data_IF_619794450980
#
_entry.id   IF_619794450980
#
_cell.length_a   1.000
_cell.length_b   1.000
_cell.length_c   1.000
_cell.angle_alpha   90.00
_cell.angle_beta   90.00
_cell.angle_gamma   90.00
#
_symmetry.space_group_name_H-M   'P 1'
#
loop_
_entity.id
_entity.type
_entity.pdbx_description
1 polymer ?
#
# COMPACT_ATOMS: atom_id res chain seq x y z
N UNK A 1 -1.11 -27.38 18.76
CA UNK A 1 -0.93 -26.43 18.85
C UNK A 1 0.32 -25.80 18.63
N UNK A 2 0.70 -25.55 18.03
CA UNK A 2 1.90 -25.07 17.84
C UNK A 2 2.14 -23.95 17.57
N UNK A 3 2.68 -22.94 18.72
CA UNK A 3 2.91 -21.76 18.50
C UNK A 3 3.92 -21.36 17.08
N UNK A 4 3.79 -21.17 16.25
CA UNK A 4 4.40 -20.22 14.96
C UNK A 4 4.86 -19.28 15.56
N UNK A 5 6.52 -18.80 15.86
CA UNK A 5 7.10 -17.41 16.49
C UNK A 5 6.85 -16.68 15.18
N UNK A 6 6.49 -14.79 16.02
CA UNK A 6 6.26 -14.53 14.72
C UNK A 6 7.47 -14.08 13.69
N UNK A 7 7.27 -14.70 12.78
CA UNK A 7 8.06 -14.40 11.58
C UNK A 7 8.03 -13.21 11.14
N UNK A 8 8.67 -12.01 11.08
CA UNK A 8 8.37 -10.82 11.04
C UNK A 8 9.11 -10.93 9.50
N UNK A 9 8.44 -11.20 8.52
CA UNK A 9 8.47 -11.40 7.43
C UNK A 9 8.39 -9.73 6.72
N UNK A 10 9.37 -9.42 6.49
CA UNK A 10 9.76 -8.00 5.69
C UNK A 10 9.78 -8.14 4.57
N UNK A 11 8.70 -8.05 3.19
CA UNK A 11 8.21 -7.81 2.02
C UNK A 11 9.66 -7.04 1.26
N UNK A 12 10.48 -7.67 0.70
CA UNK A 12 11.57 -6.58 -0.33
C UNK A 12 10.92 -5.28 -0.49
N UNK A 13 9.39 -4.75 -1.06
CA UNK A 13 8.53 -3.96 -1.24
C UNK A 13 8.49 -2.88 0.24
N UNK A 14 8.13 -3.80 1.42
CA UNK A 14 7.70 -3.17 2.73
C UNK A 14 9.30 -2.51 3.64
N UNK A 15 10.29 -3.31 2.95
CA UNK A 15 11.74 -2.74 3.59
C UNK A 15 12.26 -1.60 2.56
N UNK A 16 12.12 -1.66 1.53
CA UNK A 16 12.31 -0.21 0.14
C UNK A 16 11.82 0.21 0.93
N UNK A 17 10.28 0.68 1.10
CA UNK A 17 9.47 1.22 1.57
C UNK A 17 9.98 2.41 2.56
N UNK A 18 10.20 1.70 4.04
CA UNK A 18 10.83 2.05 4.90
C UNK A 18 11.99 2.53 5.22
N UNK A 19 12.88 2.17 4.43
CA UNK A 19 14.19 2.66 3.62
C UNK A 19 14.24 4.24 3.17
N UNK A 20 13.34 4.56 1.89
CA UNK A 20 13.40 5.83 1.70
C UNK A 20 12.74 6.65 2.14
N UNK A 21 11.28 6.15 2.67
CA UNK A 21 10.68 6.94 3.32
C UNK A 21 11.42 7.57 4.88
N UNK A 22 12.43 6.77 5.63
CA UNK A 22 12.99 7.08 6.48
C UNK A 22 14.46 7.72 6.43
N UNK A 23 15.04 7.49 5.30
CA UNK A 23 15.99 8.57 4.80
C UNK A 23 15.82 9.67 4.66
N UNK A 24 14.41 10.06 4.12
CA UNK A 24 14.23 11.34 3.79
C UNK A 24 14.25 12.47 4.98
N UNK A 25 13.53 12.35 6.58
CA UNK A 25 14.01 13.17 7.20
C UNK A 25 15.05 13.19 7.59
N UNK A 26 15.88 12.40 7.78
CA UNK A 26 17.56 12.42 8.14
C UNK A 26 18.33 13.50 6.72
N UNK A 27 17.75 13.03 5.23
CA UNK A 27 18.63 14.39 4.88
C UNK A 27 17.62 15.64 4.58
N UNK A 28 16.62 16.15 5.71
CA UNK A 28 16.20 17.46 5.71
C UNK A 28 16.35 17.13 7.14
N UNK A 29 17.08 16.50 8.00
CA UNK A 29 18.30 16.77 9.42
C UNK A 29 19.52 17.57 8.69
N UNK A 30 20.25 16.29 7.96
CA UNK A 30 21.53 16.94 7.59
C UNK A 30 21.37 18.69 6.89
N UNK A 31 20.37 18.75 5.56
CA UNK A 31 20.13 20.34 4.99
C UNK A 31 20.06 21.41 6.40
N UNK A 32 19.67 20.93 7.37
CA UNK A 32 18.91 22.11 8.53
C UNK A 32 20.84 22.27 9.18
N UNK A 33 21.35 21.35 9.38
CA UNK A 33 22.91 21.30 10.10
C UNK A 33 23.99 22.03 9.07
N UNK A 34 23.60 21.86 8.09
CA UNK A 34 24.49 22.73 6.97
C UNK A 34 23.95 24.24 6.38
N UNK A 35 22.63 24.77 7.17
CA UNK A 35 22.31 25.99 6.53
C UNK A 35 22.60 26.74 8.31
N UNK A 36 23.53 26.84 8.98
CA UNK A 36 23.47 27.96 9.98
C UNK A 36 23.20 29.38 9.45
N UNK A 37 23.96 29.40 8.99
CA UNK A 37 24.07 31.05 8.51
C UNK A 37 25.13 31.55 7.28
N UNK A 38 25.82 32.96 7.61
CA UNK A 38 26.05 33.22 6.41
C UNK A 38 27.96 32.69 6.63
N UNK A 39 28.24 31.96 7.21
CA UNK A 39 29.89 31.55 7.69
C UNK A 39 29.85 29.97 6.86
N UNK A 40 29.07 29.44 6.27
CA UNK A 40 29.38 28.31 5.55
C UNK A 40 29.28 28.00 4.16
N UNK A 41 30.17 27.50 3.16
CA UNK A 41 30.17 27.03 1.96
C UNK A 41 28.48 26.54 1.52
N UNK A 42 28.35 27.59 0.59
CA UNK A 42 27.06 27.39 -0.19
C UNK A 42 26.64 26.07 -0.84
N UNK A 43 27.63 25.41 -1.01
CA UNK A 43 27.95 23.90 -1.61
C UNK A 43 27.06 23.04 -0.87
N UNK A 44 27.30 23.12 0.24
CA UNK A 44 26.92 21.78 1.63
C UNK A 44 25.27 22.19 1.47
N UNK A 45 24.44 23.08 1.94
CA UNK A 45 23.33 22.96 1.76
C UNK A 45 22.78 22.87 0.49
N UNK A 46 23.30 23.06 -0.89
CA UNK A 46 22.97 22.65 -2.43
C UNK A 46 22.84 21.48 -2.39
N UNK A 47 23.61 20.59 -2.33
CA UNK A 47 23.95 19.26 -2.15
C UNK A 47 22.73 18.18 -1.06
N UNK A 48 22.62 19.08 -0.14
CA UNK A 48 21.91 18.52 1.04
C UNK A 48 20.13 18.98 0.74
N UNK A 49 19.86 19.96 -0.03
CA UNK A 49 18.81 20.60 -0.97
C UNK A 49 18.11 19.08 -2.09
N UNK A 50 18.87 19.34 -2.78
CA UNK A 50 18.70 18.23 -4.27
C UNK A 50 18.54 16.72 -3.48
N UNK A 51 19.23 16.37 -2.33
CA UNK A 51 19.04 15.03 -1.99
C UNK A 51 17.68 14.86 -1.26
N UNK A 52 17.54 16.23 -0.63
CA UNK A 52 15.85 16.14 0.06
C UNK A 52 14.79 16.04 -1.01
N UNK A 53 14.84 16.87 -2.35
CA UNK A 53 14.49 16.74 -3.29
C UNK A 53 14.02 15.26 -4.14
N UNK A 54 15.42 14.64 -4.32
CA UNK A 54 15.46 13.44 -4.91
C UNK A 54 15.02 12.20 -3.74
N UNK A 55 14.88 12.23 -2.71
CA UNK A 55 14.54 10.78 -1.48
C UNK A 55 12.50 11.58 -1.40
N UNK A 56 12.17 12.52 -1.58
CA UNK A 56 10.54 13.26 -2.02
C UNK A 56 10.37 12.47 -2.83
N UNK A 57 10.55 12.72 -4.13
CA UNK A 57 10.43 11.37 -5.48
C UNK A 57 10.32 9.99 -5.36
N UNK A 58 11.56 9.80 -4.49
CA UNK A 58 11.57 8.29 -4.26
C UNK A 58 10.28 7.97 -3.02
N UNK A 59 10.02 8.47 -2.04
CA UNK A 59 8.93 8.70 -1.16
C UNK A 59 7.85 8.73 -1.86
N UNK A 60 7.72 10.10 -2.51
CA UNK A 60 5.97 9.72 -3.16
C UNK A 60 6.04 8.58 -4.16
N UNK A 61 7.07 8.35 -4.64
CA UNK A 61 7.16 6.64 -6.28
C UNK A 61 6.25 5.25 -4.78
N UNK A 62 6.91 5.35 -4.18
CA UNK A 62 6.53 4.53 -3.23
C UNK A 62 4.68 4.57 -2.27
N UNK A 63 4.61 5.34 -1.96
CA UNK A 63 3.33 5.75 -1.76
C UNK A 63 2.34 5.82 -2.73
N UNK A 64 2.77 5.88 -4.06
CA UNK A 64 1.45 5.31 -5.21
C UNK A 64 1.63 4.25 -5.38
N UNK A 65 2.84 3.49 -5.36
CA UNK A 65 2.71 1.87 -5.36
C UNK A 65 2.47 1.43 -3.96
N UNK A 66 1.84 1.87 -2.58
CA UNK A 66 0.90 1.43 -2.29
C UNK A 66 -0.54 1.60 -2.42
N UNK A 67 -0.90 3.13 -2.88
CA UNK A 67 -2.46 2.87 -3.32
C UNK A 67 -2.54 2.00 -4.62
N UNK A 68 -1.68 1.57 -5.47
CA UNK A 68 -1.48 0.83 -6.31
C UNK A 68 -1.93 -0.44 -5.55
N UNK A 69 -1.01 -1.62 -4.92
CA UNK A 69 -1.30 -2.61 -4.23
C UNK A 69 -2.03 -2.96 -3.53
N UNK A 70 -2.94 -1.60 -2.98
CA UNK A 70 -3.66 -1.64 -1.61
C UNK A 70 -5.63 -1.42 -2.35
N UNK A 71 -5.40 -1.11 -3.58
CA UNK A 71 -6.88 -0.61 -4.73
C UNK A 71 -7.08 -1.25 -5.35
N UNK A 72 -5.99 -1.71 -6.46
CA UNK A 72 -5.89 -2.39 -7.39
C UNK A 72 -6.15 -3.55 -7.57
N UNK A 73 -7.38 -4.05 -7.90
CA UNK A 73 -8.51 -4.84 -8.33
C UNK A 73 -8.34 -5.82 -9.88
N UNK A 74 -7.50 -5.26 -10.84
CA UNK A 74 -7.59 -5.48 -12.13
C UNK A 74 -6.70 -7.23 -11.99
N UNK A 75 -6.15 -7.26 -11.33
CA UNK A 75 -5.57 -8.71 -11.08
C UNK A 75 -6.29 -9.46 -10.65
N UNK A 76 -7.49 -9.67 -10.34
CA UNK A 76 -8.37 -10.14 -9.96
C UNK A 76 -9.01 -11.10 -11.60
N UNK A 77 -8.72 -12.19 -11.78
CA UNK A 77 -9.45 -12.91 -12.32
C UNK A 77 -11.24 -12.29 -13.06
N UNK A 78 -11.49 -12.31 -13.65
CA UNK A 78 -12.95 -11.62 -14.29
C UNK A 78 -13.50 -13.38 -14.56
N UNK A 79 -14.87 -12.84 -14.46
CA UNK A 79 -15.26 -14.55 -15.09
C UNK A 79 -15.36 -15.31 -14.51
N UNK A 80 -14.76 -15.64 -13.16
CA UNK A 80 -14.60 -16.89 -12.11
C UNK A 80 -15.98 -16.82 -11.40
N UNK A 81 -16.58 -15.87 -11.10
CA UNK A 81 -17.48 -15.67 -10.00
C UNK A 81 -18.55 -14.90 -10.01
N UNK A 82 -18.29 -13.91 -11.22
CA UNK A 82 -19.56 -12.85 -11.85
C UNK A 82 -20.41 -13.36 -12.32
N UNK A 83 -21.42 -13.80 -12.39
CA UNK A 83 -22.88 -14.44 -13.03
C UNK A 83 -23.41 -13.42 -14.27
N UNK A 84 -23.45 -12.06 -13.78
CA UNK A 84 -24.65 -10.86 -14.51
C UNK A 84 -23.72 -10.79 -16.05
N UNK A 85 -22.73 -11.02 -16.23
CA UNK A 85 -22.14 -10.79 -17.82
C UNK A 85 -21.20 -11.73 -18.36
N UNK A 86 -21.61 -12.83 -17.94
CA UNK A 86 -20.81 -14.30 -18.54
C UNK A 86 -21.59 -15.36 -19.50
N UNK A 87 -23.00 -15.34 -19.19
CA UNK A 87 -23.87 -15.83 -19.47
C UNK A 87 -24.24 -16.01 -21.01
N UNK A 88 -23.88 -14.59 -21.96
CA UNK A 88 -24.13 -14.11 -23.04
C UNK A 88 -22.76 -14.18 -23.92
N UNK A 89 -21.59 -14.91 -23.28
CA UNK A 89 -20.31 -15.05 -23.87
C UNK A 89 -19.90 -16.23 -24.27
N UNK A 90 -19.35 -16.43 -25.31
CA UNK A 90 -18.66 -17.46 -25.85
C UNK A 90 -17.27 -17.61 -24.95
N UNK A 91 -16.99 -18.83 -24.25
CA UNK A 91 -16.01 -19.51 -23.10
C UNK A 91 -14.48 -18.89 -23.23
N UNK A 92 -14.07 -18.90 -25.59
CA UNK A 92 -12.47 -18.18 -25.34
C UNK A 92 -12.89 -16.77 -25.09
N UNK A 93 -14.17 -16.05 -25.27
CA UNK A 93 -13.74 -14.76 -24.61
C UNK A 93 -14.14 -14.10 -23.48
N UNK A 94 -14.36 -15.13 -22.55
CA UNK A 94 -14.90 -15.07 -21.11
C UNK A 94 -13.49 -15.48 -20.64
N UNK A 95 -12.44 -16.43 -21.25
CA UNK A 95 -11.23 -16.32 -20.50
C UNK A 95 -10.01 -15.39 -20.70
N UNK A 96 -10.29 -15.00 -21.60
CA UNK A 96 -9.08 -13.94 -22.36
C UNK A 96 -9.54 -12.03 -21.67
N UNK A 97 -11.04 -11.87 -20.95
CA UNK A 97 -11.15 -10.75 -20.23
C UNK A 97 -10.46 -10.54 -18.90
N UNK A 98 -9.70 -9.46 -18.62
CA UNK A 98 -9.47 -9.17 -17.51
C UNK A 98 -10.31 -7.90 -17.53
N UNK A 99 -11.17 -7.59 -16.04
CA UNK A 99 -11.83 -6.55 -15.56
C UNK A 99 -11.65 -5.71 -15.31
N UNK A 100 -12.17 -4.53 -15.83
CA UNK A 100 -11.95 -2.81 -16.19
C UNK A 100 -10.67 -2.57 -16.21
N UNK A 101 -10.75 -1.56 -17.49
CA UNK A 101 -9.11 -0.48 -17.39
C UNK A 101 -9.98 0.50 -17.03
N UNK A 102 -10.78 1.09 -15.95
CA UNK A 102 -11.03 1.76 -15.37
C UNK A 102 -10.89 1.50 -13.83
N UNK A 103 -9.87 2.26 -12.87
CA UNK A 103 -9.37 1.73 -11.26
C UNK A 103 -9.93 3.33 -10.36
N UNK A 104 -11.65 2.86 -10.26
CA UNK A 104 -12.19 4.41 -9.89
C UNK A 104 -11.36 4.30 -8.28
N UNK A 105 -10.95 2.90 -7.77
CA UNK A 105 -10.46 3.14 -5.90
C UNK A 105 -9.30 3.65 -6.04
N UNK A 106 -8.57 3.17 -7.09
CA UNK A 106 -7.27 3.80 -7.36
C UNK A 106 -7.02 5.49 -7.26
N UNK A 107 -7.75 6.06 -8.77
CA UNK A 107 -7.92 7.19 -8.80
C UNK A 107 -8.42 7.65 -7.65
N UNK A 108 -9.63 7.58 -6.65
CA UNK A 108 -10.44 8.06 -6.14
C UNK A 108 -9.08 8.34 -4.72
N UNK A 109 -8.25 6.78 -3.80
CA UNK A 109 -6.95 7.49 -3.75
C UNK A 109 -6.15 8.25 -3.85
N UNK A 110 -5.83 8.58 -5.33
CA UNK A 110 -5.17 9.64 -6.05
C UNK A 110 -5.73 11.10 -5.81
N UNK A 111 -6.81 11.31 -5.65
CA UNK A 111 -7.64 12.38 -5.77
C UNK A 111 -7.76 12.50 -4.23
N UNK A 112 -7.93 11.95 -3.68
CA UNK A 112 -7.93 12.28 -2.24
C UNK A 112 -6.54 12.74 -1.55
N UNK A 113 -5.20 11.83 -1.77
CA UNK A 113 -3.94 11.89 -1.33
C UNK A 113 -3.32 13.38 -1.87
N UNK A 114 -3.73 13.45 -3.35
CA UNK A 114 -3.40 14.81 -4.35
C UNK A 114 -4.29 16.36 -3.62
N UNK A 115 -5.55 15.65 -3.49
CA UNK A 115 -6.27 17.09 -2.95
C UNK A 115 -5.72 17.30 -1.35
N UNK A 116 -5.43 16.63 -0.38
CA UNK A 116 -4.93 16.85 0.69
C UNK A 116 -3.24 17.46 0.93
N UNK A 117 -2.82 17.07 0.06
CA UNK A 117 -1.54 17.45 -0.64
C UNK A 117 -1.35 19.57 -0.72
N UNK A 118 -2.35 19.43 -2.02
CA UNK A 118 -2.67 20.93 -2.06
C UNK A 118 -3.19 21.43 -0.78
N UNK A 119 -4.36 20.93 -0.19
CA UNK A 119 -4.75 21.92 1.05
C UNK A 119 -3.26 22.42 2.50
N UNK A 120 -2.32 20.74 2.33
CA UNK A 120 -1.35 21.36 3.09
C UNK A 120 -0.43 21.85 2.85
N UNK A 121 0.26 22.04 1.52
CA UNK A 121 0.59 23.09 0.66
C UNK A 121 0.18 24.23 0.60
N UNK A 122 -0.95 24.58 0.76
CA UNK A 122 -1.52 26.15 1.22
C UNK A 122 -1.12 26.30 2.37
N UNK A 123 -1.76 25.60 3.18
CA UNK A 123 -1.64 25.91 4.92
C UNK A 123 0.12 26.28 5.23
N UNK A 124 1.09 25.48 4.53
CA UNK A 124 2.76 25.42 4.55
C UNK A 124 2.69 26.78 4.07
N UNK A 125 2.27 27.25 3.31
CA UNK A 125 2.67 28.27 2.85
C UNK A 125 2.38 29.43 3.10
N UNK A 126 0.64 29.45 4.05
CA UNK A 126 0.55 30.73 4.82
C UNK A 126 1.09 30.94 6.03
N UNK A 127 1.57 29.50 6.72
CA UNK A 127 2.54 29.49 8.14
C UNK A 127 4.04 29.48 7.81
N UNK A 128 4.64 29.33 7.14
CA UNK A 128 5.85 29.15 6.71
C UNK A 128 6.66 30.62 7.29
N UNK A 129 6.15 31.55 6.50
CA UNK A 129 6.65 32.92 6.61
C UNK A 129 6.21 33.42 8.05
N UNK A 130 6.06 33.04 8.61
CA UNK A 130 5.45 33.72 10.33
C UNK A 130 6.75 32.88 11.17
N UNK A 131 6.52 31.30 10.90
CA UNK A 131 7.62 30.51 11.56
C UNK A 131 8.74 30.94 11.08
N UNK A 132 9.49 31.38 9.79
CA UNK A 132 10.73 31.65 9.62
C UNK A 132 11.11 32.89 10.22
N UNK A 133 10.12 34.23 10.14
CA UNK A 133 10.71 35.29 10.96
C UNK A 133 10.94 34.91 12.26
N UNK A 134 9.82 34.45 13.44
CA UNK A 134 9.50 34.33 14.86
C UNK A 134 10.96 33.54 14.92
N UNK A 135 11.31 31.98 14.50
CA UNK A 135 12.45 31.48 14.99
C UNK A 135 14.14 31.29 14.31
N UNK A 136 13.83 32.01 12.90
CA UNK A 136 15.00 31.76 12.05
C UNK A 136 14.62 30.98 10.96
N UNK A 137 15.46 31.21 10.25
CA UNK A 137 15.52 30.00 8.86
C UNK A 137 16.12 28.80 9.32
N UNK A 138 16.82 28.80 9.88
CA UNK A 138 17.90 27.02 10.25
C UNK A 138 16.82 26.35 11.26
N UNK A 139 15.79 27.11 12.32
CA UNK A 139 14.92 26.25 13.30
C UNK A 139 13.59 26.12 12.44
N UNK A 140 13.20 27.32 11.54
CA UNK A 140 12.23 26.51 10.69
C UNK A 140 12.71 25.48 10.06
N UNK A 141 13.24 25.22 9.60
CA UNK A 141 13.55 23.92 8.98
C UNK A 141 13.75 22.50 9.07
N UNK A 142 14.31 23.05 10.75
CA UNK A 142 14.51 22.15 11.72
C UNK A 142 12.95 21.26 12.02
N UNK A 143 12.01 22.22 12.17
CA UNK A 143 10.49 21.98 12.50
C UNK A 143 9.91 21.12 11.86
N UNK A 144 10.35 21.32 10.26
CA UNK A 144 9.68 20.64 9.32
C UNK A 144 10.40 19.23 9.05
N UNK A 145 12.06 19.50 9.15
CA UNK A 145 12.82 17.87 9.29
C UNK A 145 11.93 17.05 10.70
N UNK A 146 11.83 17.99 11.46
CA UNK A 146 10.95 16.99 12.66
C UNK A 146 9.83 16.55 12.67
N UNK A 147 8.46 17.17 12.18
CA UNK A 147 7.24 17.18 11.54
C UNK A 147 7.45 15.98 10.54
N UNK A 148 8.17 15.88 9.42
CA UNK A 148 8.39 14.90 8.70
C UNK A 148 8.90 13.31 9.22
N UNK A 149 9.57 13.72 10.37
CA UNK A 149 10.15 12.99 11.04
C UNK A 149 8.78 12.21 11.90
N UNK A 150 8.27 12.46 12.52
CA UNK A 150 6.97 12.31 13.11
C UNK A 150 6.34 11.48 12.21
N UNK A 151 5.45 12.16 11.16
CA UNK A 151 4.89 11.45 10.12
C UNK A 151 5.39 10.04 9.96
N UNK A 152 6.69 10.41 9.13
CA UNK A 152 7.28 8.77 9.03
C UNK A 152 7.06 7.96 9.67
N UNK A 153 7.48 8.46 10.85
CA UNK A 153 7.03 7.01 12.11
C UNK A 153 5.85 6.78 12.45
N UNK A 154 4.96 7.36 12.46
CA UNK A 154 3.57 7.21 12.40
C UNK A 154 3.15 6.27 11.23
N UNK A 155 3.77 6.39 10.07
CA UNK A 155 3.46 6.04 9.12
C UNK A 155 4.12 4.22 9.09
N UNK A 156 5.14 4.46 9.54
CA UNK A 156 6.19 2.94 9.77
C UNK A 156 5.04 2.27 10.93
N UNK A 157 4.47 2.88 12.03
CA UNK A 157 4.23 2.21 12.60
C UNK A 157 2.31 1.73 11.73
N UNK A 158 1.93 2.49 10.90
CA UNK A 158 0.65 2.14 10.55
C UNK A 158 0.69 1.06 9.28
N UNK A 159 2.20 0.57 8.71
CA UNK A 159 2.27 0.38 7.86
C UNK A 159 2.71 -1.66 9.21
N UNK A 160 2.63 -1.31 10.08
CA UNK A 160 2.51 -2.33 11.03
C UNK A 160 1.83 -3.45 10.99
N UNK A 161 2.03 -4.79 10.55
CA UNK A 161 1.74 -5.92 9.87
C UNK A 161 1.35 -6.80 10.90
N UNK A 162 0.36 -5.86 11.40
CA UNK A 162 -0.36 -6.54 13.65
C UNK A 162 -1.33 -7.95 13.35
N UNK A 163 -2.16 -7.85 12.06
CA UNK A 163 -3.15 -8.48 11.44
C UNK A 163 -3.16 -9.66 10.64
N UNK A 164 -3.06 -10.90 11.12
CA UNK A 164 -3.49 -12.16 10.45
C UNK A 164 -5.44 -12.36 9.93
N UNK A 165 -4.72 -12.47 8.34
CA UNK A 165 -6.34 -12.69 8.11
C UNK A 165 -6.04 -13.56 6.77
N UNK A 166 -7.23 -14.53 7.13
CA UNK A 166 -7.52 -15.57 6.41
C UNK A 166 -8.49 -15.27 4.73
N UNK A 167 -7.01 -15.41 3.65
CA UNK A 167 -7.81 -14.90 2.46
C UNK A 167 -7.99 -16.27 1.50
N UNK A 168 -7.28 -17.35 1.99
CA UNK A 168 -7.77 -18.57 0.96
C UNK A 168 -8.91 -20.07 2.45
N UNK A 169 -9.81 -20.15 1.56
CA UNK A 169 -10.49 -21.15 2.24
C UNK A 169 -9.87 -22.31 2.82
N UNK A 170 -9.90 -22.20 4.07
CA UNK A 170 -8.77 -24.07 4.17
C UNK A 170 -9.60 -25.37 3.57
N UNK A 171 -10.71 -25.70 3.20
CA UNK A 171 -11.37 -26.97 2.60
C UNK A 171 -10.50 -27.02 1.20
N UNK A 172 -10.12 -25.81 0.65
CA UNK A 172 -8.96 -25.81 -0.60
C UNK A 172 -8.18 -26.24 -1.04
N UNK A 173 -7.23 -26.23 0.18
CA UNK A 173 -5.76 -27.24 0.01
C UNK A 173 -6.01 -28.61 0.60
N UNK A 174 -7.06 -28.61 1.58
CA UNK A 174 -6.66 -30.00 2.04
C UNK A 174 -7.33 -30.79 0.48
N UNK A 175 -8.29 -30.38 0.29
CA UNK A 175 -9.19 -30.91 -1.31
C UNK A 175 -7.95 -31.11 -2.54
N UNK A 176 -7.23 -30.46 -2.35
CA UNK A 176 -6.35 -30.41 -3.91
C UNK A 176 -5.36 -31.44 -3.12
N UNK A 177 -5.04 -31.50 -2.42
CA UNK A 177 -4.22 -32.83 -1.85
C UNK A 177 -4.62 -34.45 -1.68
N UNK A 178 -5.82 -34.68 -1.94
CA UNK A 178 -6.43 -35.70 -2.30
C UNK A 178 -5.79 -35.96 -4.15
N UNK A 179 -4.96 -36.77 -4.38
CA UNK A 179 -4.74 -37.43 -5.72
C UNK A 179 -6.28 -37.75 -6.49
N UNK A 180 -6.24 -37.24 -7.58
CA UNK A 180 -7.76 -37.27 -8.47
C UNK A 180 -9.12 -36.83 -7.79
N UNK A 181 -9.14 -35.71 -6.84
CA UNK A 181 -10.36 -35.19 -6.96
C UNK A 181 -10.70 -33.88 -7.73
N UNK A 182 -10.74 -34.24 -8.90
CA UNK A 182 -11.16 -33.21 -9.99
C UNK A 182 -12.81 -33.39 -9.85
N UNK A 183 -13.06 -33.65 -8.66
CA UNK A 183 -14.52 -33.43 -8.22
C UNK A 183 -14.99 -32.47 -7.11
N UNK A 184 -15.04 -31.17 -7.61
CA UNK A 184 -15.74 -30.01 -6.92
C UNK A 184 -17.48 -30.52 -6.61
N UNK A 185 -17.16 -31.34 -5.80
CA UNK A 185 -18.09 -32.54 -5.04
C UNK A 185 -19.49 -31.15 -4.39
N UNK A 186 -20.50 -31.53 -5.03
CA UNK A 186 -22.33 -31.47 -4.36
C UNK A 186 -22.51 -31.08 -2.62
N UNK A 187 -21.85 -30.03 -2.12
CA UNK A 187 -21.68 -29.43 -1.07
C UNK A 187 -21.87 -27.91 -0.82
N UNK A 188 -21.25 -27.28 -2.48
CA UNK A 188 -20.72 -26.42 -2.91
C UNK A 188 -22.38 -25.78 -3.47
N UNK A 189 -22.90 -24.61 -2.77
CA UNK A 189 -24.19 -24.06 -3.30
C UNK A 189 -23.41 -23.41 -5.29
N UNK A 190 -22.76 -23.85 -5.39
CA UNK A 190 -22.38 -23.16 -6.73
C UNK A 190 -21.07 -24.25 -7.40
N UNK A 191 -21.49 -25.18 -8.50
CA UNK A 191 -20.26 -26.49 -8.63
C UNK A 191 -19.56 -25.57 -9.54
N UNK A 192 -19.97 -24.22 -10.36
CA UNK A 192 -18.84 -23.36 -10.72
C UNK A 192 -17.95 -22.25 -10.00
N UNK A 193 -18.12 -22.45 -9.13
CA UNK A 193 -17.33 -21.58 -8.36
C UNK A 193 -15.87 -21.95 -7.90
N UNK A 194 -14.55 -20.83 -8.11
CA UNK A 194 -13.75 -21.30 -8.23
C UNK A 194 -12.78 -20.42 -7.18
N UNK A 195 -11.98 -20.63 -6.27
CA UNK A 195 -10.88 -19.68 -5.32
C UNK A 195 -10.55 -19.04 -6.20
N UNK A 196 -10.08 -17.16 -6.15
CA UNK A 196 -9.76 -16.72 -6.36
C UNK A 196 -7.92 -16.71 -5.16
N UNK A 197 -6.93 -17.14 -6.24
CA UNK A 197 -5.68 -17.49 -5.33
C UNK A 197 -4.48 -16.14 -6.00
N UNK A 198 -4.36 -15.65 -5.87
CA UNK A 198 -3.08 -14.67 -6.21
C UNK A 198 -1.42 -14.73 -5.50
N UNK A 199 -1.03 -14.87 -6.84
CA UNK A 199 0.41 -15.39 -6.29
C UNK A 199 0.84 -16.89 -6.19
N UNK A 200 1.91 -17.26 -6.31
CA UNK A 200 2.67 -18.56 -6.24
C UNK A 200 3.92 -18.48 -4.86
N UNK A 201 3.84 -18.93 -3.90
CA UNK A 201 3.13 -19.30 -3.39
C UNK A 201 2.17 -18.48 -2.30
N UNK A 202 0.88 -18.73 -2.38
CA UNK A 202 0.06 -18.31 -1.30
C UNK A 202 -0.70 -18.68 -0.73
N UNK A 203 -0.40 -18.47 1.06
CA UNK A 203 -0.61 -19.18 2.00
C UNK A 203 -1.78 -18.97 2.52
N UNK A 204 -3.08 -20.00 3.72
CA UNK A 204 -4.16 -19.74 3.80
C UNK A 204 -4.21 -18.51 4.13
N UNK A 205 -3.06 -18.26 5.36
CA UNK A 205 -3.08 -16.72 5.91
C UNK A 205 -2.15 -15.66 5.32
N UNK A 206 -2.64 -14.42 5.10
CA UNK A 206 -1.84 -13.43 4.92
C UNK A 206 -1.74 -12.32 6.20
N UNK A 207 -0.57 -12.40 6.60
CA UNK A 207 -0.72 -10.90 7.73
C UNK A 207 -0.79 -9.35 6.50
N UNK A 208 -1.66 -8.09 7.51
CA UNK A 208 -2.21 -7.39 7.00
C UNK A 208 -1.82 -6.51 7.84
N UNK A 209 -1.15 -5.16 6.98
CA UNK A 209 -1.50 -3.66 7.60
C UNK A 209 -2.55 -3.08 8.15
N UNK A 210 -2.44 -2.03 9.16
CA UNK A 210 -3.73 -0.77 9.00
C UNK A 210 -4.68 -0.55 7.58
N UNK A 211 -3.71 -0.30 6.78
CA UNK A 211 -4.25 0.54 5.63
C UNK A 211 -4.70 -0.26 4.48
N UNK A 212 -4.33 -1.50 4.50
CA UNK A 212 -4.96 -3.16 4.24
C UNK A 212 -5.83 -3.23 4.63
N UNK A 213 -6.72 -3.02 5.95
CA UNK A 213 -8.00 -3.46 6.73
C UNK A 213 -8.77 -2.87 6.10
N UNK A 214 -9.26 -1.98 5.39
CA UNK A 214 -10.61 -1.19 4.68
C UNK A 214 -11.01 -2.46 3.93
N UNK A 215 -12.60 -1.65 4.04
CA UNK A 215 -13.91 -2.29 3.26
C UNK A 215 -13.67 -2.48 1.67
N UNK A 216 -13.05 -1.32 1.14
CA UNK A 216 -13.22 -1.15 -0.27
C UNK A 216 -11.53 -1.69 -0.70
N UNK A 217 -10.34 -2.42 -0.11
CA UNK A 217 -9.08 -2.97 -0.54
C UNK A 217 -9.43 -4.56 -1.07
N UNK A 218 -8.00 -4.12 -2.08
CA UNK A 218 -8.23 -5.30 -3.11
C UNK A 218 -8.29 -6.64 -2.22
N UNK A 219 -7.80 -6.52 -0.76
CA UNK A 219 -7.65 -7.73 0.70
C UNK A 219 -9.32 -8.17 0.54
N UNK A 220 -9.71 -7.33 1.11
CA UNK A 220 -11.24 -7.48 1.48
C UNK A 220 -12.47 -7.79 0.24
N UNK A 221 -11.89 -7.60 -1.01
CA UNK A 221 -12.82 -8.22 -2.83
C UNK A 221 -12.07 -9.48 -2.66
N UNK A 222 -10.81 -9.83 -2.12
CA UNK A 222 -10.88 -11.08 -2.61
C UNK A 222 -11.06 -12.40 -1.47
N UNK A 223 -11.37 -11.68 0.01
CA UNK A 223 -12.10 -12.70 1.06
C UNK A 223 -13.80 -12.70 0.51
N UNK A 224 -14.22 -11.56 -0.48
CA UNK A 224 -15.63 -11.71 -0.78
C UNK A 224 -15.92 -12.58 -1.28
N UNK A 225 -14.71 -12.88 -2.76
CA UNK A 225 -14.68 -13.56 -3.86
C UNK A 225 -14.50 -14.96 -3.27
N UNK A 226 -13.41 -15.02 -2.17
CA UNK A 226 -13.58 -16.41 -1.39
C UNK A 226 -14.53 -16.82 -0.32
N UNK A 227 -15.82 -16.23 -0.06
CA UNK A 227 -17.06 -16.20 0.50
C UNK A 227 -16.38 -16.39 2.07
N UNK A 228 -15.29 -15.32 1.91
CA UNK A 228 -14.80 -15.88 3.54
C UNK A 228 -14.89 -14.39 4.42
N UNK A 229 -16.17 -13.57 3.75
CA UNK A 229 -16.11 -12.29 4.21
C UNK A 229 -17.85 -11.89 3.38
N UNK A 230 -18.82 -12.29 4.70
CA UNK A 230 -19.89 -11.62 4.17
C UNK A 230 -20.34 -10.36 5.10
N UNK A 231 -20.97 -9.55 4.51
CA UNK A 231 -21.32 -8.16 4.60
C UNK A 231 -22.30 -8.50 5.34
#
# INVERSE_FOLDING_TARGET
MTMRAPRLTWSSHLMRRCMFTLLLPFAGLAYTLSAPGPSISWVSPTVFCGLVGFLSNLAIAECVGLIMEVFDTCDLQPGVNQKHRLESMTETTRRRRTNYSSFPRVCAGFFAAQSLGFFFAAASTGVSGAVTRALGAQQAVAVVAATLLVITVLFMCAMFRYKQVQVIPSGVFDRATRKGSIAWGAGAEDPEWRPVIIGNPSGKMRRVNLLELGALTRWTEIRRLNKLWRK
#
